data_IF_452599926955
#
_entry.id   IF_452599926955
#
_cell.length_a   1.000
_cell.length_b   1.000
_cell.length_c   1.000
_cell.angle_alpha   90.00
_cell.angle_beta   90.00
_cell.angle_gamma   90.00
#
_symmetry.space_group_name_H-M   'P 1'
#
loop_
_entity.id
_entity.type
_entity.pdbx_description
1 polymer ?
#
# COMPACT_ATOMS: atom_id res chain seq x y z
N UNK A 1 -63.56 22.45 25.13
CA UNK A 1 -63.88 22.45 24.01
C UNK A 1 -63.36 23.75 22.75
N UNK A 2 -62.02 23.41 22.14
CA UNK A 2 -62.00 24.06 20.61
C UNK A 2 -60.73 22.87 20.43
N UNK A 3 -61.29 22.54 19.19
CA UNK A 3 -60.32 22.02 18.17
C UNK A 3 -60.08 22.17 16.90
N UNK A 4 -58.63 22.61 17.20
CA UNK A 4 -58.02 22.99 15.46
C UNK A 4 -56.94 21.52 15.25
N UNK A 5 -57.11 21.40 13.95
CA UNK A 5 -56.08 20.04 13.10
C UNK A 5 -55.09 20.95 12.40
N UNK A 6 -54.24 19.92 12.01
CA UNK A 6 -53.16 20.16 10.72
C UNK A 6 -53.49 19.11 10.17
N UNK A 7 -53.64 19.08 8.95
CA UNK A 7 -53.26 18.81 8.08
C UNK A 7 -52.87 17.42 7.66
N UNK A 8 -53.24 16.18 7.38
CA UNK A 8 -52.72 15.26 6.70
C UNK A 8 -51.45 15.60 5.95
N UNK A 9 -50.09 14.95 5.69
CA UNK A 9 -49.50 14.90 4.72
C UNK A 9 -48.56 14.06 5.03
N UNK A 10 -48.29 12.72 5.33
CA UNK A 10 -47.40 11.80 4.95
C UNK A 10 -47.90 10.47 5.03
N UNK A 11 -48.38 9.95 3.92
CA UNK A 11 -48.02 8.82 2.64
C UNK A 11 -47.23 8.94 1.65
N UNK A 12 -46.34 7.55 2.29
CA UNK A 12 -45.24 6.91 0.88
C UNK A 12 -43.94 7.06 1.21
N UNK A 13 -43.14 6.28 1.98
CA UNK A 13 -41.80 6.16 1.75
C UNK A 13 -41.38 5.77 3.30
N UNK A 14 -42.14 4.77 4.04
CA UNK A 14 -41.53 4.26 5.35
C UNK A 14 -40.25 3.53 4.56
N UNK A 15 -39.07 3.76 5.28
CA UNK A 15 -37.46 3.11 5.12
C UNK A 15 -37.72 1.57 5.67
N UNK A 16 -37.27 0.78 5.17
CA UNK A 16 -36.88 -0.16 5.94
C UNK A 16 -36.35 0.02 7.12
N UNK A 17 -36.50 -0.46 8.50
CA UNK A 17 -35.34 -0.10 9.73
C UNK A 17 -34.28 -0.76 9.76
N UNK A 18 -33.32 0.18 8.90
CA UNK A 18 -31.89 -0.22 9.09
C UNK A 18 -31.45 -0.59 10.26
N UNK A 19 -31.33 -2.05 10.74
CA UNK A 19 -30.96 -2.94 11.48
C UNK A 19 -29.57 -1.75 12.00
N UNK A 20 -29.22 -1.55 13.21
CA UNK A 20 -28.14 -0.99 13.06
C UNK A 20 -26.90 -1.58 13.43
N UNK A 21 -26.84 -3.04 13.14
CA UNK A 21 -25.82 -4.16 12.99
C UNK A 21 -25.14 -4.21 11.68
N UNK A 22 -25.99 -3.65 10.60
CA UNK A 22 -25.45 -4.30 8.73
C UNK A 22 -24.65 -3.26 8.81
N UNK A 23 -25.03 -1.43 9.42
CA UNK A 23 -23.70 -0.81 9.35
C UNK A 23 -22.54 -1.10 9.36
N UNK A 24 -22.29 -2.16 10.20
CA UNK A 24 -21.19 -2.55 11.20
C UNK A 24 -19.96 -3.13 10.23
N UNK A 25 -19.42 -2.60 9.61
CA UNK A 25 -18.77 -3.58 8.61
C UNK A 25 -18.40 -5.08 9.56
N UNK A 26 -17.91 -6.24 9.20
CA UNK A 26 -16.91 -7.08 9.60
C UNK A 26 -16.21 -6.98 9.80
N UNK A 27 -15.19 -6.50 11.57
CA UNK A 27 -13.84 -6.17 11.40
C UNK A 27 -13.05 -6.92 10.87
N UNK A 28 -12.46 -7.00 9.98
CA UNK A 28 -10.90 -7.48 9.59
C UNK A 28 -9.97 -7.29 10.94
N UNK A 29 -10.71 -8.79 11.75
CA UNK A 29 -9.73 -9.06 12.94
C UNK A 29 -8.91 -9.52 12.85
N UNK A 30 -9.17 -10.94 11.68
CA UNK A 30 -8.31 -11.90 11.46
C UNK A 30 -7.21 -11.60 10.49
N UNK A 31 -5.67 -11.65 11.33
CA UNK A 31 -4.49 -11.73 10.92
C UNK A 31 -4.55 -13.21 10.78
N UNK A 32 -5.24 -13.80 10.48
CA UNK A 32 -5.38 -15.53 10.19
C UNK A 32 -5.05 -15.73 8.82
N UNK A 33 -3.86 -16.51 8.26
CA UNK A 33 -3.55 -17.26 7.06
C UNK A 33 -2.69 -17.82 6.91
N UNK A 34 -2.32 -18.25 5.54
CA UNK A 34 -0.57 -18.72 5.63
C UNK A 34 0.24 -18.31 4.71
N UNK A 35 1.36 -18.48 4.85
CA UNK A 35 2.35 -18.26 4.17
C UNK A 35 2.66 -19.13 2.76
N UNK A 36 2.21 -19.13 1.90
CA UNK A 36 2.55 -20.22 0.85
C UNK A 36 3.90 -19.87 0.15
N UNK A 37 4.67 -20.03 1.12
CA UNK A 37 6.43 -19.72 0.56
C UNK A 37 6.98 -21.00 -0.57
N UNK A 38 7.22 -19.76 -1.77
CA UNK A 38 7.85 -20.23 -2.80
C UNK A 38 9.35 -19.89 -2.84
N UNK A 39 10.62 -20.82 -3.16
CA UNK A 39 11.66 -20.20 -3.16
C UNK A 39 12.11 -19.29 -4.17
N UNK A 40 11.11 -19.61 -5.61
CA UNK A 40 11.10 -18.86 -6.54
C UNK A 40 10.87 -17.86 -6.48
N UNK A 41 9.87 -17.55 -6.05
CA UNK A 41 9.46 -15.85 -5.77
C UNK A 41 10.22 -15.03 -4.63
N UNK A 42 10.75 -15.89 -3.54
CA UNK A 42 11.77 -14.87 -2.77
C UNK A 42 12.62 -14.78 -3.21
N UNK A 43 12.99 -15.61 -3.83
CA UNK A 43 14.46 -15.63 -4.99
C UNK A 43 14.28 -14.28 -5.88
N UNK A 44 13.59 -13.92 -6.78
CA UNK A 44 12.84 -13.24 -7.60
C UNK A 44 12.77 -11.90 -6.69
N UNK A 45 11.83 -11.55 -5.78
CA UNK A 45 11.60 -10.73 -5.48
C UNK A 45 13.10 -9.90 -4.51
N UNK A 46 13.66 -10.74 -3.87
CA UNK A 46 14.96 -10.09 -3.41
C UNK A 46 16.08 -9.83 -4.39
N UNK A 47 15.89 -10.48 -5.47
CA UNK A 47 16.76 -9.64 -6.76
C UNK A 47 15.77 -8.21 -7.03
N UNK A 48 14.71 -8.28 -7.26
CA UNK A 48 14.15 -6.88 -7.34
C UNK A 48 14.42 -5.82 -6.28
N UNK A 49 13.98 -6.61 -5.37
CA UNK A 49 14.59 -5.12 -3.86
C UNK A 49 15.90 -4.82 -4.69
N UNK A 50 16.94 -5.58 -4.53
CA UNK A 50 18.47 -5.03 -4.96
C UNK A 50 18.38 -4.51 -5.90
N UNK A 51 17.70 -4.48 -7.23
CA UNK A 51 17.92 -3.71 -7.96
C UNK A 51 17.12 -2.70 -7.64
N UNK A 52 16.27 -2.19 -7.17
CA UNK A 52 15.05 -0.90 -6.82
C UNK A 52 15.67 -0.62 -5.59
N UNK A 53 16.77 -0.86 -4.63
CA UNK A 53 17.79 -0.43 -3.27
C UNK A 53 16.17 -0.64 -2.16
N UNK A 54 16.00 -1.32 -1.97
CA UNK A 54 15.06 -2.02 -0.67
C UNK A 54 16.22 -2.47 -0.01
N UNK A 55 16.44 -2.14 0.81
CA UNK A 55 17.48 -2.37 1.98
C UNK A 55 17.17 -2.95 3.20
N UNK A 56 17.23 -3.87 3.95
CA UNK A 56 17.32 -3.99 5.19
C UNK A 56 18.47 -4.54 6.36
N UNK A 57 19.88 -3.91 5.37
CA UNK A 57 20.76 -4.13 5.74
C UNK A 57 21.30 -4.91 7.23
N UNK A 58 20.61 -5.94 6.85
CA UNK A 58 20.54 -7.46 7.75
C UNK A 58 19.98 -7.41 8.92
N UNK A 59 19.44 -6.51 9.04
CA UNK A 59 18.90 -6.47 10.66
C UNK A 59 17.51 -6.89 10.56
N UNK A 60 16.82 -7.35 9.68
CA UNK A 60 15.72 -8.72 9.62
C UNK A 60 15.72 -9.81 9.11
N UNK A 61 15.11 -10.54 9.86
CA UNK A 61 14.75 -11.79 8.98
C UNK A 61 13.13 -12.13 8.80
N UNK A 62 13.05 -12.57 8.21
CA UNK A 62 11.45 -12.92 7.57
C UNK A 62 11.47 -14.18 8.29
N UNK A 63 10.34 -14.82 8.76
CA UNK A 63 9.56 -15.64 9.31
C UNK A 63 8.21 -15.50 9.21
N UNK A 64 7.58 -16.53 9.84
CA UNK A 64 6.21 -17.19 10.01
C UNK A 64 5.98 -17.82 12.03
N UNK A 65 5.14 -17.28 12.48
CA UNK A 65 4.83 -17.71 13.77
C UNK A 65 3.03 -18.03 13.89
N UNK A 66 3.14 -18.54 14.96
CA UNK A 66 1.38 -19.08 15.36
C UNK A 66 0.65 -17.69 14.90
N UNK A 67 0.73 -16.80 15.15
CA UNK A 67 -0.21 -15.17 15.04
C UNK A 67 0.09 -14.58 13.98
N UNK A 68 0.83 -14.76 12.54
CA UNK A 68 1.45 -14.22 11.91
C UNK A 68 2.02 -15.10 10.43
N UNK A 69 1.21 -15.19 9.07
CA UNK A 69 1.73 -15.98 8.25
C UNK A 69 3.11 -15.41 8.00
N UNK A 70 3.38 -14.58 7.75
CA UNK A 70 4.75 -13.55 7.48
C UNK A 70 4.57 -12.47 8.45
N UNK A 71 5.92 -12.74 9.04
CA UNK A 71 6.42 -11.06 9.84
C UNK A 71 7.73 -11.21 9.94
N UNK A 72 8.21 -10.18 10.13
CA UNK A 72 9.97 -9.44 10.44
C UNK A 72 10.07 -9.69 12.20
N UNK A 73 11.42 -10.11 12.26
CA UNK A 73 12.47 -10.66 13.22
C UNK A 73 13.49 -10.05 13.17
N UNK A 74 14.04 -8.95 14.16
CA UNK A 74 15.55 -8.24 14.64
C UNK A 74 16.32 -9.39 14.40
N UNK A 75 17.38 -9.46 13.61
CA UNK A 75 18.27 -9.87 13.23
C UNK A 75 19.40 -10.32 14.46
N UNK A 76 19.59 -8.44 14.28
CA UNK A 76 20.65 -7.58 15.45
C UNK A 76 20.10 -6.57 16.30
N UNK A 77 20.87 -6.52 17.58
CA UNK A 77 20.14 -5.18 18.03
C UNK A 77 20.14 -4.02 17.04
N UNK A 78 19.47 -3.49 17.34
CA UNK A 78 18.87 -2.30 16.61
C UNK A 78 18.26 -0.91 17.65
N UNK A 79 19.11 0.51 17.67
CA UNK A 79 18.97 1.52 18.46
C UNK A 79 18.01 2.10 18.12
N UNK A 80 16.86 2.69 19.14
CA UNK A 80 16.03 3.98 19.12
C UNK A 80 16.43 4.81 17.60
N UNK A 81 15.58 5.01 17.16
CA UNK A 81 15.82 5.87 15.90
C UNK A 81 16.60 5.48 14.46
N UNK A 82 17.26 4.22 14.70
CA UNK A 82 17.59 3.56 13.47
C UNK A 82 17.51 3.21 12.44
N UNK A 83 17.00 3.26 11.33
CA UNK A 83 16.38 2.94 10.25
C UNK A 83 16.90 0.80 9.99
N UNK A 84 15.63 0.22 10.09
CA UNK A 84 15.21 -0.62 10.14
C UNK A 84 15.62 -1.60 8.65
N UNK A 85 14.91 -0.87 7.63
CA UNK A 85 14.39 -0.97 6.56
C UNK A 85 14.35 0.36 5.76
N UNK A 86 14.48 0.47 4.14
CA UNK A 86 14.55 1.53 3.90
C UNK A 86 14.17 0.83 2.51
N UNK A 87 13.17 1.86 1.56
CA UNK A 87 12.72 1.81 -0.02
C UNK A 87 12.09 3.13 -0.11
N UNK A 88 13.29 3.34 -1.62
CA UNK A 88 12.56 4.58 -2.53
C UNK A 88 11.25 4.50 -2.80
N UNK A 89 10.61 5.56 -2.87
CA UNK A 89 9.81 5.49 -3.17
C UNK A 89 9.17 5.26 -4.78
N UNK A 90 9.93 5.30 -5.44
CA UNK A 90 10.32 4.77 -6.83
C UNK A 90 9.50 2.98 -6.21
N UNK A 91 10.20 2.45 -5.54
CA UNK A 91 9.95 1.07 -5.31
C UNK A 91 8.26 0.41 -4.46
N UNK A 92 7.79 1.64 -4.32
CA UNK A 92 7.04 1.63 -3.72
C UNK A 92 5.48 1.71 -4.59
N UNK A 93 4.26 0.69 -4.01
CA UNK A 93 3.22 0.39 -5.15
C UNK A 93 1.76 0.89 -4.33
N UNK A 94 0.87 2.03 -4.84
CA UNK A 94 -0.02 2.47 -4.48
C UNK A 94 -1.30 2.62 -5.46
N UNK A 95 -2.48 2.45 -5.47
CA UNK A 95 -3.57 3.85 -6.88
C UNK A 95 -2.78 4.43 -7.46
N UNK A 96 -2.17 5.41 -7.31
CA UNK A 96 -1.19 6.20 -8.03
C UNK A 96 -0.32 6.03 -8.75
N UNK A 97 0.46 4.47 -8.32
CA UNK A 97 1.22 4.01 -9.25
C UNK A 97 0.17 3.48 -10.73
N UNK A 98 -1.08 2.52 -9.54
CA UNK A 98 -1.72 1.57 -10.82
C UNK A 98 -2.51 3.05 -11.83
N UNK A 99 -2.90 4.01 -11.16
CA UNK A 99 -3.63 4.95 -12.65
C UNK A 99 -2.30 5.60 -13.24
N UNK A 100 -1.11 5.17 -12.80
CA UNK A 100 -0.17 5.45 -13.94
C UNK A 100 0.05 4.67 -15.05
N UNK A 101 0.21 3.28 -14.57
CA UNK A 101 0.03 2.07 -15.17
C UNK A 101 -0.86 2.04 -16.30
N UNK A 102 -2.09 2.27 -15.56
CA UNK A 102 -3.32 1.90 -16.46
C UNK A 102 -3.37 2.89 -17.84
N UNK A 103 -2.71 4.66 -17.32
CA UNK A 103 -3.10 5.56 -18.32
C UNK A 103 -1.70 4.97 -19.71
N UNK A 104 -0.67 4.58 -18.92
CA UNK A 104 0.42 4.37 -19.84
C UNK A 104 0.13 3.04 -20.53
N UNK A 105 -1.04 2.11 -20.16
CA UNK A 105 -0.97 1.10 -21.26
C UNK A 105 -1.50 0.91 -22.40
N UNK A 106 -1.03 0.30 -23.33
CA UNK A 106 -1.86 0.78 -24.49
C UNK A 106 -3.23 0.23 -24.90
N UNK A 107 -3.88 -0.81 -23.53
CA UNK A 107 -4.95 -1.42 -23.41
C UNK A 107 -5.75 -1.01 -22.76
N UNK A 108 -6.36 -0.04 -23.18
CA UNK A 108 -7.07 0.75 -22.08
C UNK A 108 -8.47 0.40 -21.09
N UNK A 109 -8.60 -1.87 -21.53
CA UNK A 109 -9.57 -2.16 -21.38
C UNK A 109 -10.13 -2.51 -20.17
N UNK A 110 -9.17 -2.07 -19.22
CA UNK A 110 -9.83 -2.16 -17.73
C UNK A 110 -10.69 -1.89 -17.52
N UNK A 111 -11.68 -1.88 -16.46
CA UNK A 111 -13.03 -1.64 -16.78
C UNK A 111 -13.67 -0.44 -15.61
N UNK A 112 -12.59 -0.13 -14.64
CA UNK A 112 -13.35 0.87 -13.94
C UNK A 112 -12.36 2.07 -14.46
N UNK A 113 -13.50 2.83 -14.57
CA UNK A 113 -12.42 4.49 -14.60
C UNK A 113 -11.75 4.89 -13.41
N UNK A 114 -10.82 5.25 -12.69
CA UNK A 114 -10.06 5.95 -11.83
C UNK A 114 -10.46 7.58 -12.08
N UNK A 115 -11.28 7.59 -10.67
CA UNK A 115 -11.20 9.13 -10.12
C UNK A 115 -10.04 9.36 -9.64
N UNK A 116 -8.73 9.92 -9.55
CA UNK A 116 -7.95 9.56 -8.82
C UNK A 116 -8.10 11.12 -7.63
N UNK A 117 -9.24 11.87 -8.11
CA UNK A 117 -9.40 13.05 -7.56
C UNK A 117 -10.43 12.32 -6.13
N UNK A 118 -10.97 11.76 -6.19
CA UNK A 118 -11.94 11.16 -5.73
C UNK A 118 -11.80 9.32 -4.91
N UNK A 119 -10.72 9.24 -4.63
CA UNK A 119 -10.22 8.60 -4.33
C UNK A 119 -10.87 7.26 -3.66
N UNK A 120 -11.79 8.41 -2.25
CA UNK A 120 -12.83 7.92 -1.61
C UNK A 120 -14.04 7.75 -2.23
N UNK A 121 -14.25 7.29 -3.34
CA UNK A 121 -15.30 6.75 -3.75
C UNK A 121 -15.99 5.66 -3.49
N UNK A 122 -17.18 5.90 -3.16
CA UNK A 122 -17.66 3.94 -3.05
C UNK A 122 -18.23 3.39 -4.15
N UNK A 123 -18.04 2.19 -4.06
CA UNK A 123 -18.38 1.82 -4.94
C UNK A 123 -19.93 1.81 -5.46
N UNK A 124 -20.91 2.56 -6.10
CA UNK A 124 -22.40 2.09 -5.59
C UNK A 124 -22.83 0.91 -5.48
N UNK A 125 -22.42 -0.25 -5.76
CA UNK A 125 -22.84 -1.48 -5.83
C UNK A 125 -22.14 -2.53 -4.87
N UNK A 126 -21.15 -1.91 -4.03
CA UNK A 126 -20.32 -2.42 -2.89
C UNK A 126 -19.54 -1.30 -1.71
N UNK A 127 -21.08 -0.71 -0.83
CA UNK A 127 -20.95 -0.31 -0.05
C UNK A 127 -19.31 -0.11 0.84
N UNK A 128 -19.12 -1.16 1.00
CA UNK A 128 -17.70 -2.03 2.07
C UNK A 128 -16.61 -1.63 1.20
N UNK A 129 -16.30 -1.50 -0.10
CA UNK A 129 -15.33 -1.27 -0.64
C UNK A 129 -15.23 0.49 -1.80
N UNK A 130 -13.99 1.30 -1.50
CA UNK A 130 -13.82 2.46 -2.29
C UNK A 130 -13.27 1.58 -3.58
N UNK A 131 -13.15 3.08 -4.86
CA UNK A 131 -13.02 2.58 -6.40
C UNK A 131 -11.70 2.30 -6.26
N UNK A 132 -10.66 2.96 -5.85
CA UNK A 132 -9.26 2.70 -5.33
C UNK A 132 -9.00 1.26 -4.65
N UNK A 133 -9.29 0.83 -4.03
CA UNK A 133 -8.85 -0.45 -3.12
C UNK A 133 -9.68 -1.16 -4.36
N UNK A 134 -10.66 -1.56 -4.95
CA UNK A 134 -11.30 -2.70 -6.00
C UNK A 134 -10.59 -2.23 -7.24
N UNK A 135 -9.49 -1.03 -7.82
CA UNK A 135 -9.15 -1.18 -9.19
C UNK A 135 -7.60 -1.80 -8.69
N UNK A 136 -7.14 -1.24 -7.76
CA UNK A 136 -5.73 -1.38 -7.38
C UNK A 136 -5.46 -2.81 -7.12
N UNK A 137 -6.39 -3.38 -6.47
CA UNK A 137 -6.69 -5.20 -5.93
C UNK A 137 -6.82 -5.89 -7.61
N UNK A 138 -7.39 -5.33 -8.40
CA UNK A 138 -8.21 -5.67 -9.61
C UNK A 138 -6.22 -5.64 -10.67
N UNK A 139 -6.14 -4.35 -10.57
CA UNK A 139 -4.27 -4.70 -11.40
C UNK A 139 -3.40 -5.46 -10.67
N UNK A 140 -3.16 -5.45 -9.18
CA UNK A 140 -2.39 -6.45 -8.51
C UNK A 140 -2.86 -7.97 -9.66
N UNK A 141 -4.00 -8.33 -9.52
CA UNK A 141 -4.69 -9.53 -9.97
C UNK A 141 -3.97 -9.66 -11.58
N UNK A 142 -3.85 -8.40 -12.19
CA UNK A 142 -3.65 -8.89 -13.51
C UNK A 142 -2.20 -8.23 -14.18
N UNK A 143 -1.81 -7.77 -12.75
CA UNK A 143 0.08 -8.18 -13.18
C UNK A 143 0.31 -9.12 -12.76
N UNK A 144 -0.02 -10.18 -11.67
CA UNK A 144 -0.01 -11.03 -11.24
C UNK A 144 0.01 -12.38 -12.54
N UNK A 145 -1.10 -11.89 -13.67
CA UNK A 145 -1.59 -12.79 -14.84
C UNK A 145 -0.75 -12.67 -15.62
N UNK A 146 -0.34 -11.43 -15.93
CA UNK A 146 -0.03 -10.94 -17.08
C UNK A 146 1.70 -10.80 -17.17
N UNK A 147 2.22 -10.89 -15.88
CA UNK A 147 3.52 -10.25 -15.70
C UNK A 147 4.20 -9.14 -16.25
N UNK A 148 3.31 -8.16 -17.39
CA UNK A 148 3.69 -7.30 -17.92
C UNK A 148 4.70 -5.93 -16.93
N UNK A 149 4.27 -6.13 -15.89
CA UNK A 149 4.47 -4.85 -15.31
C UNK A 149 6.16 -5.19 -14.90
N UNK A 150 6.94 -3.80 -14.15
CA UNK A 150 8.11 -4.42 -13.40
C UNK A 150 7.72 -4.34 -12.15
N UNK A 151 6.87 -4.23 -11.37
CA UNK A 151 6.16 -4.78 -9.92
C UNK A 151 5.93 -6.22 -9.77
N UNK A 152 5.63 -6.55 -11.28
CA UNK A 152 5.45 -8.41 -10.97
C UNK A 152 6.40 -9.20 -9.74
N UNK A 153 7.46 -9.54 -9.70
CA UNK A 153 8.02 -9.82 -8.19
C UNK A 153 7.70 -9.19 -7.38
N UNK A 154 6.97 -7.92 -6.72
CA UNK A 154 6.79 -7.90 -6.09
C UNK A 154 5.15 -8.33 -5.48
N UNK A 155 4.39 -8.23 -6.51
CA UNK A 155 3.42 -8.92 -6.55
C UNK A 155 2.64 -10.02 -6.16
N UNK A 156 3.46 -11.16 -6.91
CA UNK A 156 3.80 -12.50 -6.54
C UNK A 156 4.12 -13.02 -4.80
N UNK A 157 5.19 -12.03 -4.74
CA UNK A 157 5.71 -11.78 -3.33
C UNK A 157 4.40 -11.91 -2.36
N UNK A 158 3.60 -10.40 -2.87
CA UNK A 158 2.62 -9.72 -1.93
C UNK A 158 1.54 -11.00 -1.55
N UNK A 159 1.05 -12.26 -2.79
CA UNK A 159 0.24 -12.94 -2.94
C UNK A 159 0.45 -14.60 -2.28
N UNK A 160 1.50 -14.17 -1.86
CA UNK A 160 2.32 -15.46 -1.06
C UNK A 160 1.75 -15.73 0.80
N UNK A 161 1.44 -13.94 0.82
CA UNK A 161 0.53 -14.07 2.31
C UNK A 161 -0.74 -14.06 2.41
N UNK A 162 -1.63 -14.94 2.82
CA UNK A 162 -2.77 -15.36 2.77
C UNK A 162 -3.66 -14.50 3.52
N UNK A 163 -3.11 -13.42 5.27
CA UNK A 163 -3.56 -13.04 5.85
C UNK A 163 -4.87 -12.19 5.51
N UNK A 164 -6.01 -12.13 5.66
CA UNK A 164 -6.87 -11.59 5.85
C UNK A 164 -7.42 -12.06 4.52
N UNK A 165 -7.32 -12.43 3.34
CA UNK A 165 -8.19 -13.08 2.21
C UNK A 165 -9.72 -13.59 2.85
N UNK A 166 -9.81 -14.61 3.73
CA UNK A 166 -10.69 -15.31 4.02
C UNK A 166 -12.07 -14.21 4.54
N UNK A 167 -11.82 -13.03 5.25
CA UNK A 167 -12.55 -12.08 5.81
C UNK A 167 -12.59 -11.28 5.42
N UNK A 168 -12.33 -11.07 3.83
CA UNK A 168 -12.50 -10.34 2.72
C UNK A 168 -13.55 -10.74 1.91
N UNK A 169 -13.21 -12.01 1.42
CA UNK A 169 -13.84 -12.86 0.12
C UNK A 169 -15.41 -13.09 1.10
N UNK A 170 -15.63 -13.34 2.76
CA UNK A 170 -16.81 -13.93 3.36
C UNK A 170 -17.35 -12.37 3.67
N UNK A 171 -16.80 -11.39 3.18
CA UNK A 171 -17.54 -10.05 3.94
C UNK A 171 -18.48 -9.59 2.49
N UNK A 172 -17.36 -9.23 1.37
CA UNK A 172 -17.92 -9.15 0.60
C UNK A 172 -19.18 -10.42 -0.03
N UNK A 173 -18.87 -11.26 0.12
CA UNK A 173 -19.67 -12.27 -0.09
C UNK A 173 -21.07 -12.17 0.34
N UNK A 174 -21.24 -11.20 1.56
CA UNK A 174 -22.74 -11.17 2.18
C UNK A 174 -23.14 -10.06 1.37
N UNK A 175 -22.13 -9.06 1.38
CA UNK A 175 -22.69 -7.15 0.69
C UNK A 175 -23.63 -7.92 -0.65
N UNK A 176 -22.74 -8.62 -1.47
CA UNK A 176 -23.03 -9.01 -3.27
C UNK A 176 -24.30 -9.72 -3.11
N UNK A 177 -25.08 -10.45 -2.17
CA UNK A 177 -26.81 -10.80 -1.80
C UNK A 177 -27.16 -9.60 -1.98
N UNK A 178 -27.10 -8.60 -2.14
CA UNK A 178 -28.00 -6.96 -2.12
C UNK A 178 -28.03 -6.86 -3.78
N UNK A 179 -27.06 -6.72 -4.47
CA UNK A 179 -26.54 -6.27 -5.37
C UNK A 179 -26.10 -7.06 -7.14
N UNK A 180 -26.30 -8.44 -6.68
CA UNK A 180 -25.04 -9.02 -7.33
C UNK A 180 -24.73 -9.35 -8.89
N UNK A 181 -25.71 -8.43 -9.78
CA UNK A 181 -25.60 -8.59 -11.16
C UNK A 181 -24.29 -7.66 -11.70
N UNK A 182 -23.94 -6.50 -10.99
CA UNK A 182 -23.20 -5.42 -11.27
C UNK A 182 -21.62 -5.54 -10.53
N UNK A 183 -21.35 -6.30 -9.67
CA UNK A 183 -20.40 -6.77 -9.19
C UNK A 183 -19.76 -7.70 -9.76
N UNK A 184 -20.12 -9.04 -10.32
CA UNK A 184 -20.12 -10.07 -11.39
C UNK A 184 -19.83 -9.48 -12.91
N UNK A 185 -20.34 -8.86 -13.17
CA UNK A 185 -19.88 -8.06 -14.31
C UNK A 185 -18.59 -7.62 -14.22
N UNK A 186 -18.12 -6.45 -13.48
CA UNK A 186 -16.73 -5.89 -13.18
C UNK A 186 -16.14 -7.32 -12.64
N UNK A 187 -15.81 -7.89 -11.70
CA UNK A 187 -14.51 -9.05 -11.73
C UNK A 187 -14.54 -9.84 -12.83
N UNK A 188 -15.78 -10.16 -13.82
CA UNK A 188 -15.56 -10.83 -15.06
C UNK A 188 -14.90 -10.21 -15.90
N UNK A 189 -15.63 -9.01 -16.18
CA UNK A 189 -14.70 -8.14 -17.48
C UNK A 189 -12.71 -7.90 -16.69
N UNK A 190 -12.67 -7.78 -15.29
CA UNK A 190 -11.31 -7.78 -14.93
C UNK A 190 -10.58 -8.50 -14.89
N UNK A 191 -11.24 -10.01 -14.81
CA UNK A 191 -10.52 -11.65 -15.07
C UNK A 191 -10.26 -11.59 -16.46
N UNK A 192 -11.29 -11.34 -17.25
CA UNK A 192 -10.81 -11.24 -18.75
C UNK A 192 -9.76 -10.45 -19.19
N UNK A 193 -9.78 -9.23 -18.97
CA UNK A 193 -8.88 -8.30 -19.00
C UNK A 193 -7.22 -8.98 -18.61
N UNK A 194 -7.79 -9.58 -17.75
CA UNK A 194 -5.82 -10.15 -17.15
C UNK A 194 -6.06 -11.21 -17.52
N UNK A 195 -6.72 -11.99 -18.09
CA UNK A 195 -6.58 -13.26 -18.99
C UNK A 195 -6.44 -14.75 -18.10
N UNK A 196 -7.29 -14.48 -17.19
CA UNK A 196 -7.16 -15.30 -16.20
C UNK A 196 -8.69 -16.14 -16.04
N UNK A 197 -8.32 -17.47 -15.34
CA UNK A 197 -9.76 -18.34 -15.04
C UNK A 197 -10.50 -17.03 -14.22
N UNK A 198 -11.73 -17.11 -13.89
CA UNK A 198 -12.60 -16.02 -13.08
C UNK A 198 -12.03 -16.56 -11.98
N UNK A 199 -11.67 -18.00 -10.99
CA UNK A 199 -11.65 -18.20 -10.23
C UNK A 199 -10.39 -18.22 -9.18
N UNK A 200 -9.79 -18.70 -10.27
CA UNK A 200 -7.80 -17.84 -9.66
C UNK A 200 -7.76 -16.38 -10.09
N UNK A 201 -8.60 -16.05 -10.58
CA UNK A 201 -8.10 -14.38 -10.50
C UNK A 201 -8.90 -13.14 -9.13
N UNK A 202 -10.36 -14.37 -8.52
CA UNK A 202 -10.76 -13.74 -7.72
C UNK A 202 -9.70 -14.18 -6.40
N UNK A 203 -9.16 -15.17 -6.57
CA UNK A 203 -8.06 -15.82 -5.67
C UNK A 203 -7.91 -14.91 -5.40
N UNK A 204 -6.76 -14.29 -6.31
CA UNK A 204 -5.51 -13.29 -6.36
C UNK A 204 -6.44 -11.46 -5.91
N UNK A 205 -7.50 -11.61 -6.56
CA UNK A 205 -8.05 -10.22 -6.23
C UNK A 205 -8.50 -9.99 -4.57
N UNK A 206 -8.52 -10.98 -4.18
CA UNK A 206 -9.04 -10.84 -2.78
C UNK A 206 -7.83 -11.10 -1.58
N UNK A 207 -6.80 -11.27 -2.24
CA UNK A 207 -5.35 -11.03 -1.49
C UNK A 207 -5.31 -9.76 -1.83
N UNK A 208 -5.31 -9.04 -2.90
CA UNK A 208 -5.22 -7.88 -3.28
C UNK A 208 -5.13 -6.97 -2.20
N UNK A 209 -7.05 -6.64 -1.73
CA UNK A 209 -7.55 -6.62 -0.79
C UNK A 209 -7.21 -6.40 0.20
N UNK A 210 -6.75 -7.84 0.54
CA UNK A 210 -6.26 -7.78 1.80
C UNK A 210 -5.46 -7.03 1.76
N UNK A 211 -4.05 -6.97 1.31
CA UNK A 211 -2.83 -6.39 1.10
C UNK A 211 -3.24 -4.95 1.79
N UNK A 212 -3.95 -4.54 0.84
CA UNK A 212 -4.64 -2.95 0.35
C UNK A 212 -4.92 -2.86 2.51
N UNK A 213 -5.73 -3.44 2.72
CA UNK A 213 -6.51 -3.06 3.62
C UNK A 213 -5.80 -3.56 4.91
N UNK A 214 -4.25 -4.64 5.01
CA UNK A 214 -4.03 -4.92 6.59
C UNK A 214 -2.22 -5.00 6.10
N UNK A 215 -2.21 -4.46 5.42
CA UNK A 215 -0.47 -4.10 5.11
C UNK A 215 0.25 -2.57 4.46
N UNK A 216 -0.86 -1.82 3.98
CA UNK A 216 -0.52 -0.86 3.62
C UNK A 216 -0.49 0.20 4.82
N UNK A 217 0.23 1.21 4.53
CA UNK A 217 0.40 2.49 5.20
C UNK A 217 0.15 3.37 4.87
N UNK A 218 -0.39 4.75 5.41
CA UNK A 218 -0.91 6.14 5.02
C UNK A 218 0.81 6.76 4.70
N UNK A 219 1.17 7.77 3.75
CA UNK A 219 1.92 8.08 4.00
C UNK A 219 1.53 9.59 4.04
N UNK A 220 2.87 10.30 4.09
CA UNK A 220 2.81 12.10 4.39
C UNK A 220 2.68 12.46 3.02
N UNK A 221 1.40 13.89 2.92
CA UNK A 221 1.62 14.80 1.54
C UNK A 221 2.25 15.29 1.44
N UNK A 222 3.55 14.97 1.32
CA UNK A 222 5.04 15.52 0.72
C UNK A 222 5.27 14.16 0.01
N UNK A 223 5.08 12.79 0.37
CA UNK A 223 5.41 11.82 -0.58
C UNK A 223 4.43 11.60 -1.86
N UNK A 224 3.27 12.09 -1.17
CA UNK A 224 1.54 11.77 -1.99
C UNK A 224 1.96 13.08 -3.77
N UNK A 225 2.46 13.98 -3.33
CA UNK A 225 3.15 15.20 -4.31
C UNK A 225 3.65 14.76 -5.35
N UNK A 226 4.42 13.74 -4.58
CA UNK A 226 6.01 12.65 -5.53
C UNK A 226 5.31 12.50 -6.41
N UNK A 227 3.93 11.26 -5.74
CA UNK A 227 3.31 10.35 -6.96
C UNK A 227 2.46 11.00 -8.13
N UNK A 228 2.04 12.60 -7.86
CA UNK A 228 1.36 13.16 -8.58
C UNK A 228 2.19 13.76 -9.72
N UNK A 229 1.84 13.11 -11.07
CA UNK A 229 2.21 14.04 -12.07
C UNK A 229 1.37 15.34 -12.47
N UNK A 230 2.01 16.34 -13.11
CA UNK A 230 1.55 17.91 -13.29
C UNK A 230 1.23 19.13 -12.11
N UNK A 231 0.51 19.98 -12.50
CA UNK A 231 0.29 21.37 -12.07
C UNK A 231 -0.08 21.59 -10.55
N UNK A 232 0.54 22.77 -10.12
CA UNK A 232 0.66 23.02 -8.89
C UNK A 232 -0.52 22.84 -8.13
N UNK A 233 -2.25 22.78 -8.90
CA UNK A 233 -3.31 22.95 -8.03
C UNK A 233 -3.39 21.43 -7.74
N UNK A 234 -3.00 20.23 -8.57
CA UNK A 234 -3.11 19.13 -7.98
C UNK A 234 -2.85 18.46 -6.91
N UNK A 235 -1.25 19.34 -6.28
CA UNK A 235 -0.53 19.12 -5.78
C UNK A 235 -0.76 19.42 -4.54
N UNK A 236 -1.81 20.69 -4.51
CA UNK A 236 -2.11 21.88 -3.40
C UNK A 236 -3.48 20.67 -2.85
N UNK A 237 -3.59 19.76 -3.34
CA UNK A 237 -4.78 18.66 -2.93
C UNK A 237 -4.34 17.56 -2.07
N UNK A 238 -3.23 17.15 -1.71
CA UNK A 238 -2.33 16.02 -1.55
C UNK A 238 -2.28 15.91 -0.30
N UNK A 239 -2.57 17.08 0.66
CA UNK A 239 -3.08 16.80 1.90
C UNK A 239 -3.86 16.39 2.61
N UNK A 240 -5.05 16.49 1.79
CA UNK A 240 -6.54 15.90 1.47
C UNK A 240 -6.79 14.43 1.09
N UNK A 241 -5.89 14.02 0.64
CA UNK A 241 -5.41 12.99 -0.18
C UNK A 241 -5.10 11.71 1.14
N UNK A 242 -5.79 10.60 1.08
CA UNK A 242 -5.53 9.17 1.87
C UNK A 242 -5.00 8.29 1.04
N UNK A 243 -3.58 7.98 0.46
CA UNK A 243 -3.01 6.93 -0.08
C UNK A 243 -2.39 5.99 0.14
N UNK A 244 -3.30 4.83 0.83
CA UNK A 244 -2.60 4.19 1.39
C UNK A 244 -1.66 2.78 0.51
N UNK A 245 -0.35 2.85 0.90
CA UNK A 245 0.79 2.78 0.53
C UNK A 245 1.12 1.38 0.86
N UNK A 246 1.28 0.60 -0.26
CA UNK A 246 2.58 -0.96 0.39
C UNK A 246 3.36 -0.66 -0.29
N UNK A 247 4.78 -0.82 1.01
CA UNK A 247 6.18 0.04 0.90
C UNK A 247 6.75 -1.74 1.14
N UNK A 248 7.34 -2.53 -0.03
CA UNK A 248 8.65 -3.13 0.33
C UNK A 248 8.76 -4.22 1.54
N UNK A 249 8.70 -5.08 2.18
CA UNK A 249 9.29 -5.43 3.14
C UNK A 249 8.79 -5.57 4.41
N UNK A 250 8.10 -3.49 4.29
CA UNK A 250 7.22 -3.40 5.29
C UNK A 250 5.86 -4.21 5.21
N UNK A 251 5.68 -4.18 4.66
CA UNK A 251 4.21 -4.82 4.20
C UNK A 251 4.15 -5.91 4.82
N UNK A 252 5.26 -6.55 5.32
CA UNK A 252 5.23 -7.85 6.24
C UNK A 252 5.26 -7.69 7.67
N UNK A 253 5.21 -6.53 7.92
CA UNK A 253 4.97 -5.90 9.10
C UNK A 253 3.92 -6.34 10.09
N UNK A 254 3.10 -6.77 11.03
CA UNK A 254 2.17 -6.82 11.64
C UNK A 254 1.34 -5.58 11.92
N UNK A 255 0.20 -5.37 11.81
CA UNK A 255 -0.06 -3.61 12.69
C UNK A 255 -0.95 -3.86 13.63
N UNK A 256 -0.52 -3.19 14.39
CA UNK A 256 -1.58 -3.34 15.85
C UNK A 256 -1.92 -2.08 16.26
N UNK A 257 -3.73 -2.00 16.45
CA UNK A 257 -4.33 -0.90 16.71
C UNK A 257 -4.14 -0.84 18.11
N UNK A 258 -3.59 -1.14 19.29
CA UNK A 258 -3.35 -1.00 20.71
C UNK A 258 -2.54 0.21 20.54
N UNK A 259 -1.89 0.28 19.91
CA UNK A 259 -0.44 1.44 20.02
C UNK A 259 0.50 0.87 20.25
N UNK A 260 0.76 -0.48 20.66
CA UNK A 260 2.06 -1.36 21.28
C UNK A 260 2.95 -1.40 20.28
N UNK A 261 3.08 -0.74 18.46
CA UNK A 261 3.84 -0.49 17.85
C UNK A 261 5.60 -0.33 18.48
N UNK A 262 6.51 -1.13 17.86
CA UNK A 262 7.87 -0.61 18.48
C UNK A 262 8.86 -0.21 17.11
N UNK A 263 7.99 0.13 15.74
CA UNK A 263 8.41 0.80 14.53
C UNK A 263 7.74 1.47 13.99
N UNK A 264 8.29 2.64 13.40
CA UNK A 264 7.71 3.89 12.64
C UNK A 264 7.90 3.74 11.51
N UNK A 265 6.78 3.88 10.14
CA UNK A 265 7.76 4.61 9.03
C UNK A 265 7.48 6.28 8.69
N UNK A 266 9.08 6.84 8.08
CA UNK A 266 8.92 8.00 7.90
C UNK A 266 9.28 7.88 6.35
N UNK A 267 8.70 9.18 5.35
CA UNK A 267 8.94 9.87 4.72
C UNK A 267 10.17 10.83 4.82
N UNK A 268 11.56 10.71 3.60
CA UNK A 268 12.99 11.37 3.59
C UNK A 268 12.45 12.01 1.99
N UNK A 269 12.27 12.97 1.91
CA UNK A 269 12.53 13.99 0.61
C UNK A 269 14.14 14.19 0.34
N UNK A 270 14.00 13.73 -1.01
CA UNK A 270 15.74 13.89 -2.03
C UNK A 270 15.48 15.32 -2.47
N UNK A 271 16.12 16.02 -2.35
CA UNK A 271 16.85 17.44 -3.03
C UNK A 271 18.15 17.41 -3.56
N UNK A 272 19.30 16.37 -2.74
CA UNK A 272 20.48 16.90 -3.21
C UNK A 272 21.50 15.69 -2.33
N UNK A 273 22.66 15.23 -2.81
CA UNK A 273 23.51 14.25 -2.36
C UNK A 273 23.86 14.81 -0.71
N UNK A 274 23.66 16.13 -0.34
CA UNK A 274 24.01 16.29 0.79
C UNK A 274 23.28 15.86 1.92
N UNK A 275 21.86 16.09 1.78
CA UNK A 275 20.43 16.20 2.20
C UNK A 275 20.81 14.65 2.68
N UNK A 276 20.90 13.65 1.44
CA UNK A 276 21.10 12.55 1.80
C UNK A 276 21.98 11.63 2.57
N UNK A 277 23.09 11.98 2.76
CA UNK A 277 24.45 12.13 3.41
C UNK A 277 23.43 12.48 5.12
N UNK A 278 23.13 13.74 5.25
CA UNK A 278 22.83 13.92 6.47
C UNK A 278 21.19 12.96 7.11
N UNK A 279 20.21 12.85 6.03
CA UNK A 279 19.31 11.78 6.52
C UNK A 279 19.70 10.40 6.68
N UNK A 280 21.27 9.70 6.15
CA UNK A 280 21.34 8.68 6.49
C UNK A 280 22.23 8.83 7.69
N UNK A 281 23.10 9.65 7.92
CA UNK A 281 23.73 9.99 9.75
C UNK A 281 22.39 10.47 10.53
N UNK A 282 21.61 11.08 10.26
CA UNK A 282 20.00 10.78 11.25
C UNK A 282 19.58 9.18 11.14
N UNK A 283 19.31 8.42 10.66
CA UNK A 283 19.30 7.65 10.51
C UNK A 283 19.93 5.97 11.22
N UNK A 284 21.18 6.84 11.30
CA UNK A 284 22.48 6.28 11.76
C UNK A 284 22.68 5.07 11.09
N UNK A 285 22.51 4.79 9.53
CA UNK A 285 23.08 3.81 8.15
C UNK A 285 23.99 4.24 7.94
N UNK A 286 25.17 2.84 8.08
CA UNK A 286 26.12 2.82 7.50
C UNK A 286 26.09 3.49 6.12
N UNK A 287 26.49 3.92 5.45
CA UNK A 287 27.13 4.40 4.15
C UNK A 287 28.15 4.71 3.91
N UNK A 288 28.57 4.50 2.28
CA UNK A 288 29.88 4.77 1.68
C UNK A 288 29.57 5.17 -0.09
N UNK A 289 30.57 6.24 -0.48
CA UNK A 289 30.40 6.39 -1.91
C UNK A 289 31.07 5.67 -2.85
N UNK A 290 30.34 4.73 -3.57
CA UNK A 290 31.29 4.31 -4.88
C UNK A 290 31.81 5.12 -5.41
N UNK A 291 33.13 4.91 -5.48
CA UNK A 291 34.06 5.39 -6.38
C UNK A 291 34.78 6.39 -5.93
N UNK A 292 34.72 6.72 -4.38
CA UNK A 292 35.27 7.90 -3.52
C UNK A 292 35.48 7.23 -2.52
N UNK A 293 34.71 6.17 -1.74
CA UNK A 293 35.29 5.83 -0.80
C UNK A 293 35.67 3.86 -0.64
N UNK A 294 36.76 3.62 0.22
CA UNK A 294 37.08 2.15 -0.15
C UNK A 294 35.74 1.11 0.29
N UNK A 295 35.17 0.82 -0.53
CA UNK A 295 33.90 -0.35 -0.07
C UNK A 295 33.72 -0.57 1.38
N UNK A 296 32.94 -0.83 2.08
CA UNK A 296 32.64 -1.31 3.23
C UNK A 296 32.55 -2.82 3.61
N UNK A 297 33.88 -3.56 3.63
CA UNK A 297 33.86 -5.26 4.32
C UNK A 297 32.65 -5.66 5.34
N UNK A 298 31.74 -5.89 4.59
CA UNK A 298 31.06 -6.56 6.01
C UNK A 298 30.88 -7.99 6.37
N UNK A 299 31.76 -9.11 5.77
CA UNK A 299 31.79 -9.79 5.82
C UNK A 299 33.17 -10.45 5.45
N UNK A 300 34.70 -11.16 5.86
CA UNK A 300 35.35 -11.67 5.29
C UNK A 300 35.32 -13.21 5.94
N UNK A 301 34.79 -14.33 5.01
CA UNK A 301 35.16 -15.56 4.95
C UNK A 301 36.64 -16.04 4.58
N UNK A 302 37.04 -16.50 5.32
CA UNK A 302 38.75 -17.05 5.10
C UNK A 302 38.20 -18.75 4.67
N UNK A 303 38.99 -18.93 3.23
CA UNK A 303 38.25 -20.15 2.20
C UNK A 303 39.43 -20.91 2.29
N UNK A 304 39.61 -22.10 1.70
CA UNK A 304 41.12 -22.07 1.50
C UNK A 304 41.97 -21.98 0.44
N UNK A 305 41.85 -20.96 -0.59
CA UNK A 305 42.13 -20.09 -1.68
C UNK A 305 42.74 -18.43 -0.87
N UNK A 306 42.07 -18.50 0.24
CA UNK A 306 42.17 -16.51 1.28
C UNK A 306 41.26 -16.08 1.53
N UNK A 307 41.17 -14.59 2.25
CA UNK A 307 40.35 -14.17 2.81
C UNK A 307 39.13 -13.94 1.76
N UNK A 308 37.79 -14.23 1.24
CA UNK A 308 37.03 -13.60 0.53
C UNK A 308 36.03 -12.64 1.53
N UNK A 309 36.61 -11.09 0.97
CA UNK A 309 35.29 -9.97 1.75
C UNK A 309 34.20 -10.12 0.66
N UNK A 310 33.00 -9.97 1.42
CA UNK A 310 31.84 -9.57 0.93
C UNK A 310 31.91 -8.24 0.90
N UNK A 311 31.74 -7.38 -0.06
CA UNK A 311 31.19 -6.12 0.29
C UNK A 311 29.73 -5.81 -0.06
N UNK A 312 29.00 -5.17 1.31
CA UNK A 312 27.64 -5.00 1.40
C UNK A 312 26.78 -3.83 0.42
N UNK A 313 26.66 -3.91 -0.58
CA UNK A 313 26.39 -3.17 -1.86
C UNK A 313 25.08 -2.66 -1.02
N UNK A 314 24.48 -2.76 0.53
CA UNK A 314 23.32 -1.94 0.90
C UNK A 314 23.33 -0.86 1.73
N UNK A 315 24.91 -0.86 2.16
CA UNK A 315 25.54 0.60 2.48
C UNK A 315 26.34 1.46 1.60
N UNK A 316 26.12 1.00 -0.06
CA UNK A 316 26.24 1.82 -0.79
C UNK A 316 25.44 3.10 -0.92
N UNK A 317 26.06 4.35 -1.50
CA UNK A 317 24.90 5.48 -0.62
C UNK A 317 23.49 5.52 -1.72
N UNK A 318 22.45 5.36 -1.59
CA UNK A 318 21.37 5.11 -2.25
C UNK A 318 21.35 5.86 -3.90
N UNK A 319 20.88 5.21 -4.82
CA UNK A 319 21.70 6.21 -6.51
C UNK A 319 20.11 7.02 -6.45
N UNK A 320 21.00 8.48 -6.44
CA UNK A 320 20.06 10.03 -6.65
C UNK A 320 19.24 9.11 -7.85
N UNK A 321 18.87 8.26 -8.66
CA UNK A 321 18.23 8.70 -10.34
C UNK A 321 16.99 7.41 -9.41
N UNK A 322 16.68 6.89 -8.68
CA UNK A 322 15.74 6.00 -7.57
C UNK A 322 15.35 6.70 -6.65
N UNK A 323 15.88 8.09 -6.32
CA UNK A 323 14.89 9.00 -5.53
C UNK A 323 14.81 10.49 -6.38
N UNK A 324 15.24 10.62 -7.62
CA UNK A 324 14.64 11.31 -7.79
C UNK A 324 12.76 11.89 -8.44
N UNK A 325 12.93 12.76 -8.22
CA UNK A 325 10.82 13.36 -8.21
C UNK A 325 10.08 12.48 -6.86
N UNK A 326 11.14 12.24 -5.43
CA UNK A 326 10.45 12.12 -4.23
C UNK A 326 11.10 11.97 -3.54
N UNK A 327 12.25 10.46 -3.19
CA UNK A 327 12.83 10.09 -1.90
C UNK A 327 12.87 8.55 -1.66
N UNK A 328 12.58 8.49 -0.30
CA UNK A 328 12.87 7.57 0.53
C UNK A 328 12.00 6.92 1.50
N UNK A 329 11.21 6.27 1.84
CA UNK A 329 11.07 5.56 3.34
C UNK A 329 11.84 5.09 4.07
N UNK A 330 12.32 5.23 5.25
CA UNK A 330 12.75 4.52 6.32
C UNK A 330 11.66 4.10 7.47
N UNK A 331 11.85 2.68 7.34
CA UNK A 331 11.29 2.11 9.01
C UNK A 331 12.29 2.27 10.07
N UNK A 332 11.87 2.65 11.16
CA UNK A 332 12.85 3.11 11.96
C UNK A 332 12.58 2.73 13.71
N UNK A 333 13.18 2.39 14.07
CA UNK A 333 13.06 1.51 15.81
C UNK A 333 13.01 2.91 16.77
N UNK A 334 11.28 2.62 17.53
CA UNK A 334 10.98 3.96 18.65
C UNK A 334 11.71 3.27 19.55
N UNK A 335 12.09 1.97 19.68
CA UNK A 335 12.46 2.19 21.17
C UNK A 335 13.51 0.47 20.96
N UNK A 336 14.38 0.89 21.70
CA UNK A 336 15.65 -0.81 21.50
C UNK A 336 14.85 -1.66 21.14
N UNK A 337 15.29 -2.90 20.26
CA UNK A 337 15.20 -3.77 19.89
C UNK A 337 16.38 -5.08 20.03
N UNK A 338 15.91 -6.42 20.56
CA UNK A 338 16.37 -7.03 20.96
C UNK A 338 16.62 -8.68 19.49
N UNK A 339 17.55 -9.31 19.79
CA UNK A 339 17.57 -10.17 18.59
C UNK A 339 16.25 -10.82 19.21
N UNK A 340 15.58 -11.42 17.70
CA UNK A 340 14.41 -12.57 17.86
C UNK A 340 13.14 -11.54 17.79
N UNK A 341 12.96 -10.18 18.73
CA UNK A 341 11.65 -9.05 18.59
C UNK A 341 11.50 -9.04 17.36
N UNK A 342 10.08 -9.05 17.64
CA UNK A 342 8.56 -9.23 16.53
C UNK A 342 8.55 -7.64 16.23
N UNK A 343 9.09 -7.21 14.91
CA UNK A 343 8.37 -5.53 14.50
C UNK A 343 7.08 -5.56 14.26
N UNK A 344 6.56 -4.48 14.79
CA UNK A 344 4.57 -4.05 14.77
C UNK A 344 5.04 -2.43 14.50
N UNK A 345 4.01 -2.11 13.19
CA UNK A 345 3.46 -0.90 12.53
C UNK A 345 2.34 -0.69 13.82
N UNK A 346 2.20 0.85 13.62
CA UNK A 346 1.10 1.27 14.08
C UNK A 346 -0.25 0.89 13.22
N UNK A 347 -1.63 0.28 13.23
CA UNK A 347 -2.35 0.63 12.69
C UNK A 347 -3.14 1.84 12.67
N UNK A 348 -3.31 2.41 11.54
CA UNK A 348 -4.48 3.69 11.24
C UNK A 348 -5.75 3.14 11.50
N UNK A 349 -6.51 4.07 12.19
CA UNK A 349 -7.99 3.44 12.29
C UNK A 349 -8.72 3.65 11.03
N UNK A 350 -9.92 3.16 10.59
CA UNK A 350 -10.30 2.82 9.77
C UNK A 350 -11.63 3.80 9.47
N UNK A 351 -11.56 4.67 10.53
CA UNK A 351 -13.04 5.06 11.09
C UNK A 351 -12.98 6.76 10.97
N UNK A 352 -11.55 7.66 11.34
CA UNK A 352 -11.38 8.83 11.73
C UNK A 352 -11.82 9.46 9.94
N UNK A 353 -11.16 8.79 8.98
CA UNK A 353 -11.02 9.62 7.87
C UNK A 353 -12.14 9.78 6.47
N UNK A 354 -13.48 9.64 7.31
CA UNK A 354 -14.65 9.32 6.53
C UNK A 354 -15.61 10.81 6.68
N UNK A 355 -14.91 11.72 6.88
CA UNK A 355 -15.88 12.96 7.38
C UNK A 355 -15.56 13.90 6.38
N UNK A 356 -15.24 13.77 5.43
CA UNK A 356 -14.94 14.52 4.60
C UNK A 356 -15.78 14.19 3.28
N UNK A 357 -16.20 13.47 3.28
CA UNK A 357 -16.87 12.96 1.56
C UNK A 357 -17.90 13.24 1.47
N UNK A 358 -18.73 14.58 1.93
CA UNK A 358 -19.09 15.31 1.43
C UNK A 358 -18.73 16.72 0.78
N UNK A 359 -18.07 17.39 0.96
CA UNK A 359 -17.26 18.84 0.55
C UNK A 359 -16.42 18.96 -0.76
N UNK A 360 -16.08 17.61 -1.18
CA UNK A 360 -15.28 17.64 -2.75
C UNK A 360 -15.98 17.82 -3.84
N UNK A 361 -17.14 17.28 -3.39
CA UNK A 361 -18.60 17.23 -4.87
C UNK A 361 -19.12 18.32 -5.11
N UNK A 362 -19.05 19.47 -3.89
CA UNK A 362 -19.67 20.89 -4.56
C UNK A 362 -18.24 21.28 -5.27
N UNK A 363 -17.03 21.57 -4.60
CA UNK A 363 -15.92 22.18 -5.69
C UNK A 363 -15.79 21.55 -6.97
N UNK A 364 -16.10 20.71 -7.09
CA UNK A 364 -15.83 20.18 -9.07
C UNK A 364 -17.27 20.91 -9.63
N UNK A 365 -18.44 21.24 -9.14
CA UNK A 365 -18.93 21.81 -10.16
C UNK A 365 -18.52 23.34 -10.54
N UNK A 366 -18.07 23.63 -9.36
CA UNK A 366 -17.61 24.87 -9.75
C UNK A 366 -16.36 25.10 -10.50
N UNK A 367 -15.20 23.77 -10.67
CA UNK A 367 -14.20 23.34 -10.95
C UNK A 367 -14.30 23.59 -12.65
N UNK A 368 -15.04 22.36 -13.20
CA UNK A 368 -16.00 22.15 -14.15
C UNK A 368 -16.76 23.97 -14.77
N UNK A 369 -17.62 24.19 -13.82
CA UNK A 369 -17.79 25.42 -14.55
C UNK A 369 -16.74 26.31 -14.87
N UNK A 370 -15.47 26.50 -14.42
CA UNK A 370 -14.60 27.36 -14.30
C UNK A 370 -13.80 26.64 -16.05
N UNK A 371 -13.72 25.48 -16.16
CA UNK A 371 -12.83 25.37 -17.20
C UNK A 371 -13.45 25.23 -18.44
N UNK A 372 -15.14 25.35 -18.63
CA UNK A 372 -16.46 25.54 -19.38
C UNK A 372 -16.46 26.54 -19.73
N UNK A 373 -15.87 27.83 -19.42
CA UNK A 373 -15.98 29.08 -19.74
C UNK A 373 -14.60 29.66 -20.36
N UNK A 374 -13.64 29.43 -20.59
CA UNK A 374 -12.48 30.11 -21.25
C UNK A 374 -12.45 28.91 -22.58
N UNK A 375 -13.53 28.72 -23.48
CA UNK A 375 -13.56 28.09 -24.87
C UNK A 375 -14.84 29.63 -25.29
N UNK A 376 -14.40 30.50 -24.97
CA UNK A 376 -15.55 31.59 -25.69
C UNK A 376 -14.72 32.98 -25.86
#
# INVERSE_FOLDING_TARGET
MRRTSPAASSAMGGGLPIHRETTRKPRLVTEVGTWLYKKETMVRFGAWCRGRQVRAYGNVKMTSTVHFARCLRASKPILPGQAIITSPLSACFNFLTVAKEMYDCPSTAFPLQLNWMNYNERLPFMQSACMFEFAQAGWMARIASLEESAYTPYVHYLFEDTRGRDGISNGMGKEREEESGMVDHYLSEMATDACEDPEVFLENFFRGLACVHLRSQPIEAAAVESFIPGTNFFKAKSSEMYVPTLVPLVDAIPQLEDGSHNTVLEYYPYSDVATLRAQCEELQIPFFEKGKEEPRVTQETRTVRGVSQTISAEHELMDPALLAGGGFFALRALQPLSVGDVLYLRRYPDVGCRGGERMMGAQMMEANRLLTHQDG
#
